data_IF_822257437341
#
_entry.id   IF_822257437341
#
_cell.length_a   1.000
_cell.length_b   1.000
_cell.length_c   1.000
_cell.angle_alpha   90.00
_cell.angle_beta   90.00
_cell.angle_gamma   90.00
#
_symmetry.space_group_name_H-M   'P 1'
#
loop_
_entity.id
_entity.type
_entity.pdbx_description
1 polymer ?
#
# COMPACT_ATOMS: atom_id res chain seq x y z
N UNK A 1 -21.02 16.63 -25.62
CA UNK A 1 -20.43 17.50 -25.18
C UNK A 1 -20.85 16.57 -23.41
N UNK A 2 -22.43 16.20 -23.34
CA UNK A 2 -22.62 15.87 -21.98
C UNK A 2 -22.19 14.69 -21.69
N UNK A 3 -22.38 13.32 -22.67
CA UNK A 3 -22.08 12.34 -22.88
C UNK A 3 -20.20 12.23 -23.05
N UNK A 4 -19.28 12.73 -22.98
CA UNK A 4 -17.66 13.03 -22.67
C UNK A 4 -17.78 13.50 -21.24
N UNK A 5 -18.32 13.85 -20.28
CA UNK A 5 -18.58 14.63 -19.11
C UNK A 5 -19.37 13.23 -18.25
N UNK A 6 -20.22 12.47 -18.66
CA UNK A 6 -20.53 11.86 -17.88
C UNK A 6 -19.76 10.53 -17.87
N UNK A 7 -18.81 10.37 -19.02
CA UNK A 7 -18.02 8.81 -18.81
C UNK A 7 -16.45 9.39 -17.95
N UNK A 8 -16.41 11.03 -18.16
CA UNK A 8 -15.22 11.16 -17.39
C UNK A 8 -15.69 10.70 -15.63
N UNK A 9 -16.81 10.83 -15.33
CA UNK A 9 -17.33 10.85 -14.17
C UNK A 9 -17.43 9.34 -13.82
N UNK A 10 -17.71 8.41 -14.85
CA UNK A 10 -17.64 6.99 -14.59
C UNK A 10 -16.88 6.93 -14.29
N UNK A 11 -15.81 6.80 -14.98
CA UNK A 11 -13.79 6.58 -14.93
C UNK A 11 -13.22 7.13 -13.62
N UNK A 12 -13.62 8.13 -13.01
CA UNK A 12 -13.25 8.93 -11.64
C UNK A 12 -13.88 7.91 -10.59
N UNK A 13 -15.30 7.82 -10.38
CA UNK A 13 -16.01 6.59 -9.10
C UNK A 13 -15.26 5.75 -9.60
N UNK A 14 -14.68 5.18 -10.84
CA UNK A 14 -13.94 3.80 -10.68
C UNK A 14 -13.26 3.29 -10.26
N UNK A 15 -12.35 4.76 -10.01
CA UNK A 15 -10.75 4.89 -9.89
C UNK A 15 -10.86 4.91 -8.40
N UNK A 16 -11.62 6.03 -7.64
CA UNK A 16 -12.08 6.16 -6.50
C UNK A 16 -12.46 4.30 -5.54
N UNK A 17 -13.12 3.67 -6.39
CA UNK A 17 -13.54 2.59 -5.55
C UNK A 17 -12.59 1.51 -5.46
N UNK A 18 -11.59 1.74 -6.45
CA UNK A 18 -10.44 0.75 -6.52
C UNK A 18 -9.65 1.19 -5.62
N UNK A 19 -9.12 2.38 -5.20
CA UNK A 19 -8.46 3.80 -4.02
C UNK A 19 -9.20 3.05 -2.87
N UNK A 20 -10.19 2.53 -2.41
CA UNK A 20 -11.01 2.54 -1.86
C UNK A 20 -10.80 0.79 -1.30
N UNK A 21 -10.42 0.01 -2.20
CA UNK A 21 -10.01 -1.25 -1.99
C UNK A 21 -8.67 -1.31 -1.39
N UNK A 22 -8.03 -0.30 -2.46
CA UNK A 22 -6.16 0.06 -1.58
C UNK A 22 -5.96 0.06 -0.30
N UNK A 23 -7.01 1.03 0.60
CA UNK A 23 -6.80 1.40 1.85
C UNK A 23 -7.46 0.14 2.80
N UNK A 24 -8.75 0.04 2.12
CA UNK A 24 -8.96 -1.03 2.87
C UNK A 24 -8.51 -2.48 2.80
N UNK A 25 -7.52 -2.96 2.20
CA UNK A 25 -6.44 -3.25 2.10
C UNK A 25 -5.46 -3.46 2.99
N UNK A 26 -5.12 -2.17 2.99
CA UNK A 26 -3.97 -1.78 4.12
C UNK A 26 -4.38 -1.93 5.47
N UNK A 27 -5.79 -1.19 6.01
CA UNK A 27 -6.63 -1.63 7.24
C UNK A 27 -6.38 -3.09 7.58
N UNK A 28 -6.86 -3.53 7.01
CA UNK A 28 -6.92 -5.37 6.76
C UNK A 28 -5.74 -5.88 7.33
N UNK A 29 -4.58 -5.53 6.64
CA UNK A 29 -3.32 -5.78 6.84
C UNK A 29 -2.96 -5.29 8.18
N UNK A 30 -3.17 -4.61 8.83
CA UNK A 30 -2.62 -4.46 10.12
C UNK A 30 -3.39 -4.87 11.18
N UNK A 31 -4.81 -5.21 11.05
CA UNK A 31 -5.32 -5.89 12.14
C UNK A 31 -5.42 -7.65 11.90
N UNK A 32 -4.78 -8.17 10.60
CA UNK A 32 -3.96 -9.41 10.35
C UNK A 32 -3.10 -9.07 11.33
N UNK A 33 -1.92 -8.46 10.99
CA UNK A 33 -0.79 -8.25 11.99
C UNK A 33 -0.53 -8.31 13.37
N UNK A 34 -1.96 -7.28 13.99
CA UNK A 34 -1.74 -7.68 15.00
C UNK A 34 -2.71 -9.01 15.95
N UNK A 35 -3.88 -9.35 15.00
CA UNK A 35 -4.01 -10.71 15.44
C UNK A 35 -3.23 -12.06 15.78
N UNK A 36 -2.15 -11.84 14.45
CA UNK A 36 -0.82 -12.65 14.74
C UNK A 36 -0.50 -12.67 15.85
N UNK A 37 0.04 -11.76 16.16
CA UNK A 37 0.82 -11.39 17.28
C UNK A 37 0.28 -11.80 18.35
N UNK A 38 -1.24 -11.35 18.77
CA UNK A 38 -1.83 -11.69 19.69
C UNK A 38 -2.48 -13.45 19.84
N UNK A 39 -1.72 -14.31 18.85
CA UNK A 39 -2.01 -15.22 18.94
C UNK A 39 -3.35 -15.31 18.48
N UNK A 40 -4.34 -15.15 17.85
CA UNK A 40 -5.39 -14.82 17.63
C UNK A 40 -5.61 -15.63 16.06
N UNK A 41 -5.24 -16.86 15.52
CA UNK A 41 -5.42 -17.35 14.53
C UNK A 41 -6.28 -17.39 13.28
N UNK A 42 -7.59 -17.64 13.95
CA UNK A 42 -9.04 -17.90 13.20
C UNK A 42 -9.29 -16.64 12.89
N UNK A 43 -8.99 -15.33 13.83
CA UNK A 43 -9.16 -14.14 13.40
C UNK A 43 -8.23 -13.39 11.95
N UNK A 44 -6.79 -14.21 12.48
CA UNK A 44 -5.71 -13.88 11.49
C UNK A 44 -6.38 -14.55 9.98
N UNK A 45 -6.56 -15.76 10.04
CA UNK A 45 -7.12 -16.35 8.59
C UNK A 45 -8.34 -15.80 7.66
N UNK A 46 -9.24 -15.13 8.63
CA UNK A 46 -10.18 -14.42 8.06
C UNK A 46 -9.78 -13.33 7.44
N UNK A 47 -8.54 -12.46 7.82
CA UNK A 47 -7.83 -10.96 7.54
C UNK A 47 -7.38 -11.49 6.32
N UNK A 48 -6.65 -12.80 6.29
CA UNK A 48 -5.64 -12.99 4.91
C UNK A 48 -6.88 -13.39 4.03
N UNK A 49 -8.08 -14.09 4.37
CA UNK A 49 -8.84 -14.30 2.93
C UNK A 49 -9.42 -13.35 3.04
N UNK A 50 -9.85 -12.09 3.53
CA UNK A 50 -10.58 -11.44 3.37
C UNK A 50 -9.34 -10.43 2.55
N UNK A 51 -8.18 -10.05 2.61
CA UNK A 51 -7.21 -9.37 1.74
C UNK A 51 -7.02 -9.75 0.64
N UNK A 52 -7.17 -11.16 0.39
CA UNK A 52 -6.46 -12.01 -1.22
C UNK A 52 -7.78 -11.74 -1.83
N UNK A 53 -8.96 -11.39 -1.37
CA UNK A 53 -9.84 -11.06 -1.72
C UNK A 53 -10.22 -9.70 -2.12
N UNK A 54 -10.25 -8.52 -1.51
CA UNK A 54 -9.28 -7.59 -1.99
C UNK A 54 -8.75 -7.43 -3.12
N UNK A 55 -7.55 -8.01 -2.64
CA UNK A 55 -6.56 -8.12 -4.04
C UNK A 55 -7.27 -8.44 -5.84
N UNK A 56 -7.37 -9.22 -5.39
CA UNK A 56 -8.54 -10.11 -6.59
C UNK A 56 -9.60 -9.26 -7.55
N UNK A 57 -10.25 -8.22 -6.42
CA UNK A 57 -10.81 -7.31 -7.11
C UNK A 57 -10.45 -5.62 -7.29
N UNK A 58 -9.21 -5.62 -6.49
CA UNK A 58 -8.30 -4.15 -6.95
C UNK A 58 -7.95 -4.69 -8.12
N UNK A 59 -7.35 -5.76 -8.62
CA UNK A 59 -6.43 -6.29 -10.10
C UNK A 59 -8.01 -5.85 -10.80
N UNK A 60 -8.97 -6.42 -10.68
CA UNK A 60 -10.54 -6.66 -11.71
C UNK A 60 -10.77 -5.22 -11.76
N UNK A 61 -10.79 -4.16 -11.00
CA UNK A 61 -10.98 -2.52 -10.81
C UNK A 61 -9.94 -2.21 -11.64
N UNK A 62 -8.96 -2.55 -11.81
CA UNK A 62 -7.67 -1.80 -12.25
C UNK A 62 -8.16 -2.28 -14.32
N UNK A 63 -7.80 -3.80 -14.27
CA UNK A 63 -8.75 -4.01 -15.75
C UNK A 63 -9.53 -3.40 -16.36
N UNK A 64 -10.37 -3.27 -15.44
CA UNK A 64 -12.00 -2.31 -16.05
C UNK A 64 -11.16 -1.28 -16.64
N UNK A 65 -10.63 -0.29 -15.84
CA UNK A 65 -10.11 1.17 -16.08
C UNK A 65 -9.48 1.14 -17.01
N UNK A 66 -8.48 0.54 -17.39
CA UNK A 66 -7.42 0.34 -18.53
C UNK A 66 -7.79 0.06 -19.14
N UNK A 67 -9.15 -0.97 -19.80
CA UNK A 67 -10.14 -1.01 -20.60
C UNK A 67 -10.71 0.01 -21.63
N UNK A 68 -11.16 0.68 -20.58
CA UNK A 68 -11.71 1.94 -20.20
C UNK A 68 -10.69 2.96 -20.91
N UNK A 69 -9.51 3.04 -20.54
CA UNK A 69 -8.60 4.30 -21.12
C UNK A 69 -8.11 3.82 -22.52
N UNK A 70 -7.63 2.90 -22.52
CA UNK A 70 -7.79 2.49 -24.30
C UNK A 70 -9.32 2.45 -24.99
N UNK A 71 -10.15 1.89 -24.74
CA UNK A 71 -11.43 2.27 -25.52
C UNK A 71 -12.51 3.32 -25.83
N UNK A 72 -11.87 4.54 -25.08
CA UNK A 72 -12.17 6.05 -25.24
C UNK A 72 -11.32 6.78 -24.84
N UNK A 73 -11.45 7.58 -26.02
CA UNK A 73 -10.36 8.64 -25.94
C UNK A 73 -10.59 9.66 -24.70
N UNK A 74 -10.44 9.34 -23.62
CA UNK A 74 -10.59 9.83 -22.13
C UNK A 74 -9.31 9.94 -21.55
N UNK A 75 -8.66 11.18 -21.14
CA UNK A 75 -7.84 11.99 -20.67
C UNK A 75 -6.51 11.65 -21.92
N UNK A 76 -6.39 12.38 -22.67
CA UNK A 76 -5.13 11.57 -24.15
C UNK A 76 -3.95 12.04 -23.42
N UNK A 77 -3.79 13.14 -23.22
CA UNK A 77 -2.66 13.40 -22.91
C UNK A 77 -1.89 13.12 -21.50
N UNK A 78 -2.49 12.24 -20.61
CA UNK A 78 -2.10 11.89 -19.13
C UNK A 78 -2.45 10.55 -19.01
N UNK A 79 -2.91 10.03 -19.96
CA UNK A 79 -3.60 8.46 -20.10
C UNK A 79 -2.33 7.62 -19.39
N UNK A 80 -0.92 7.37 -20.33
CA UNK A 80 -0.31 6.60 -19.94
C UNK A 80 0.24 7.30 -18.40
N UNK A 81 0.81 8.20 -17.79
CA UNK A 81 0.77 8.65 -16.55
C UNK A 81 -0.26 8.17 -15.40
N UNK A 82 -1.66 8.14 -15.84
CA UNK A 82 -2.56 7.51 -15.06
C UNK A 82 -2.59 5.79 -15.03
N UNK A 83 -2.11 5.13 -16.27
CA UNK A 83 -1.87 4.04 -16.62
C UNK A 83 -0.64 3.72 -15.33
N UNK A 84 -0.04 3.82 -15.77
CA UNK A 84 1.39 3.88 -14.74
C UNK A 84 1.06 3.87 -13.08
N UNK A 85 0.71 5.00 -12.97
CA UNK A 85 0.09 4.91 -11.54
C UNK A 85 -0.90 4.06 -10.62
N UNK A 86 -2.03 3.53 -11.82
CA UNK A 86 -2.44 2.25 -11.38
C UNK A 86 -2.12 1.13 -11.22
N UNK A 87 -0.61 0.92 -12.21
CA UNK A 87 -0.32 -0.07 -11.99
C UNK A 87 0.95 -0.43 -10.91
N UNK A 88 1.43 0.80 -10.83
CA UNK A 88 2.07 1.06 -9.19
C UNK A 88 1.42 0.84 -7.54
N UNK A 89 0.27 1.12 -8.47
CA UNK A 89 -0.45 1.12 -6.93
C UNK A 89 -1.42 -0.06 -6.32
N UNK A 90 -1.09 -1.22 -7.33
CA UNK A 90 -1.68 -2.35 -7.41
C UNK A 90 -0.93 -3.01 -6.71
N UNK A 91 0.52 -3.04 -7.34
CA UNK A 91 1.98 -3.50 -6.41
C UNK A 91 1.73 -3.40 -5.06
N UNK A 92 1.54 -1.74 -4.40
CA UNK A 92 1.13 -1.25 -3.55
C UNK A 92 -0.23 -2.59 -2.57
N UNK A 93 -0.99 -2.98 -3.35
CA UNK A 93 -2.07 -4.19 -2.67
C UNK A 93 -1.75 -5.43 -2.52
N UNK A 94 -0.78 -6.04 -3.61
CA UNK A 94 -0.50 -7.25 -3.93
C UNK A 94 0.90 -7.45 -2.88
N UNK A 95 1.66 -6.44 -2.58
CA UNK A 95 2.66 -6.73 -1.71
C UNK A 95 2.19 -6.51 -0.22
N UNK A 96 0.96 -6.28 0.05
CA UNK A 96 0.12 -5.90 1.22
C UNK A 96 -0.10 -7.72 1.56
N UNK A 97 -0.83 -8.05 0.79
CA UNK A 97 -0.92 -9.70 0.13
C UNK A 97 0.08 -10.50 0.60
N UNK A 98 0.98 -10.60 0.03
CA UNK A 98 1.88 -11.17 0.06
C UNK A 98 2.63 -11.31 1.14
N UNK A 99 2.85 -10.50 1.82
CA UNK A 99 3.20 -10.29 3.31
C UNK A 99 2.33 -11.12 4.40
N UNK A 100 0.89 -10.84 3.82
CA UNK A 100 0.13 -11.24 5.29
C UNK A 100 0.42 -13.23 5.51
N UNK A 101 0.23 -13.26 3.36
CA UNK A 101 0.50 -14.84 3.13
C UNK A 101 1.75 -15.75 3.67
N UNK A 102 3.16 -14.97 3.69
CA UNK A 102 3.86 -15.12 4.23
C UNK A 102 4.20 -15.22 5.85
N UNK A 103 3.08 -14.30 6.23
CA UNK A 103 3.02 -14.67 7.90
C UNK A 103 2.22 -16.18 8.37
N UNK A 104 1.58 -16.60 7.40
CA UNK A 104 0.29 -17.69 7.16
C UNK A 104 1.58 -19.06 7.13
N UNK A 105 2.01 -18.95 6.29
CA UNK A 105 3.24 -19.99 5.90
C UNK A 105 4.41 -20.02 6.54
N UNK A 106 4.59 -19.14 6.80
CA UNK A 106 6.48 -19.10 7.47
C UNK A 106 6.45 -19.01 9.36
N UNK A 107 4.93 -18.70 9.39
CA UNK A 107 4.76 -18.41 11.22
C UNK A 107 6.10 -18.08 11.68
N UNK A 108 5.76 -16.65 11.39
CA UNK A 108 7.54 -16.11 12.32
C UNK A 108 7.39 -16.16 13.94
N UNK A 109 8.04 -16.61 14.81
CA UNK A 109 7.98 -16.83 15.66
C UNK A 109 8.80 -15.49 16.43
N UNK A 110 8.06 -14.34 16.36
CA UNK A 110 8.19 -13.03 16.68
C UNK A 110 8.21 -12.88 18.58
N UNK A 111 9.34 -12.52 18.87
CA UNK A 111 9.54 -12.27 20.19
C UNK A 111 8.12 -11.43 21.11
N UNK A 112 7.90 -11.29 22.20
CA UNK A 112 6.99 -11.20 22.50
C UNK A 112 7.39 -9.24 22.93
N UNK A 113 8.63 -9.10 23.17
CA UNK A 113 9.38 -7.97 23.37
C UNK A 113 9.27 -6.56 22.22
N UNK A 114 8.85 -7.21 21.01
CA UNK A 114 9.11 -6.98 19.45
C UNK A 114 7.58 -6.81 19.23
N UNK A 115 6.79 -7.16 19.33
CA UNK A 115 5.50 -6.63 19.21
C UNK A 115 4.75 -5.66 18.82
N UNK A 116 5.17 -4.56 20.22
CA UNK A 116 4.83 -3.56 19.81
C UNK A 116 5.57 -2.77 18.83
N UNK A 117 6.99 -2.87 18.18
CA UNK A 117 7.16 -2.75 17.21
C UNK A 117 7.06 -2.85 15.84
N UNK A 118 6.66 -4.22 15.57
CA UNK A 118 5.69 -4.61 14.86
C UNK A 118 4.45 -3.81 14.21
N UNK A 119 3.45 -4.06 15.36
CA UNK A 119 2.30 -3.25 15.56
C UNK A 119 2.63 -1.57 14.83
N UNK A 120 3.53 -1.10 15.57
CA UNK A 120 4.46 0.56 14.75
C UNK A 120 4.73 0.66 13.34
N UNK A 121 5.21 -0.51 12.84
CA UNK A 121 5.76 -0.58 11.60
C UNK A 121 4.77 -0.35 10.84
N UNK A 122 3.72 -1.80 10.93
CA UNK A 122 2.47 -1.86 10.20
C UNK A 122 1.51 -0.99 10.39
N UNK A 123 1.27 -0.15 11.23
CA UNK A 123 1.12 1.21 11.24
C UNK A 123 1.38 2.78 10.31
N UNK A 124 2.58 1.99 10.56
CA UNK A 124 3.09 3.18 10.08
C UNK A 124 3.35 2.96 8.25
N UNK A 125 3.18 2.09 7.83
CA UNK A 125 2.95 1.68 6.54
C UNK A 125 1.76 1.93 5.71
N UNK A 126 0.62 1.42 6.80
CA UNK A 126 -0.79 1.78 6.70
C UNK A 126 -0.79 3.32 6.77
N UNK A 127 -0.36 4.07 7.10
CA UNK A 127 -0.46 5.60 6.80
C UNK A 127 0.43 6.17 5.75
N UNK A 128 1.66 5.53 5.54
CA UNK A 128 2.18 5.78 3.91
C UNK A 128 1.04 5.43 2.83
N UNK A 129 0.51 4.58 3.19
CA UNK A 129 -0.68 3.71 1.95
C UNK A 129 -1.72 4.34 1.78
N UNK A 130 -2.39 5.21 3.01
CA UNK A 130 -3.76 6.11 3.33
C UNK A 130 -3.11 7.38 2.87
N UNK A 131 -1.89 8.04 2.74
CA UNK A 131 -1.44 9.57 2.33
C UNK A 131 -1.17 9.37 0.98
N UNK A 132 -0.89 7.67 0.10
CA UNK A 132 -0.62 8.34 -0.84
C UNK A 132 -1.74 7.63 -1.74
N UNK A 133 -2.91 7.45 -1.53
CA UNK A 133 -4.10 7.27 -1.79
C UNK A 133 -5.22 8.90 -2.31
N UNK A 134 -4.91 9.59 -0.65
CA UNK A 134 -5.21 10.85 -1.03
C UNK A 134 -4.19 12.00 -1.80
N UNK A 135 -2.83 11.44 -2.27
CA UNK A 135 -2.42 12.49 -3.28
C UNK A 135 -3.04 11.80 -4.26
N UNK A 136 -2.90 10.50 -4.90
CA UNK A 136 -3.59 10.06 -5.87
C UNK A 136 -5.19 11.03 -6.49
N UNK A 137 -5.96 10.76 -5.18
CA UNK A 137 -7.45 11.49 -5.39
C UNK A 137 -7.33 13.01 -5.81
N UNK A 138 -6.14 13.63 -5.22
CA UNK A 138 -5.81 15.21 -4.91
C UNK A 138 -5.49 15.39 -6.57
N UNK A 139 -4.36 14.44 -7.09
CA UNK A 139 -4.37 14.43 -8.36
C UNK A 139 -5.59 14.75 -9.75
N UNK A 140 -6.36 13.90 -9.29
CA UNK A 140 -7.70 14.29 -9.86
C UNK A 140 -8.69 15.44 -10.00
N UNK A 141 -8.40 15.80 -8.61
CA UNK A 141 -9.65 17.16 -8.05
C UNK A 141 -8.53 18.15 -7.31
N UNK A 142 -7.54 18.45 -6.90
CA UNK A 142 -7.15 19.53 -6.13
C UNK A 142 -5.24 19.30 -6.47
N UNK A 143 -4.85 19.75 -7.57
CA UNK A 143 -3.59 19.41 -7.60
C UNK A 143 -2.22 20.03 -6.65
N UNK A 144 -3.05 21.66 -6.15
CA UNK A 144 -2.54 21.84 -5.17
C UNK A 144 -1.91 21.17 -3.74
N UNK A 145 -3.06 20.32 -3.08
CA UNK A 145 -3.24 19.61 -2.44
C UNK A 145 -2.14 18.20 -2.42
N UNK A 146 -1.69 17.83 -3.54
CA UNK A 146 -1.12 16.48 -3.99
C UNK A 146 0.61 16.60 -3.49
N UNK A 147 1.42 17.81 -2.84
CA UNK A 147 2.41 18.23 -2.62
C UNK A 147 2.48 17.59 -1.36
N UNK A 148 1.19 17.96 -0.43
CA UNK A 148 1.41 17.99 0.78
C UNK A 148 1.18 16.58 1.27
N UNK A 149 0.13 15.79 0.35
CA UNK A 149 0.70 14.39 0.61
C UNK A 149 1.57 13.58 0.42
N UNK A 150 2.42 14.18 -0.62
CA UNK A 150 3.57 13.28 -0.57
C UNK A 150 4.41 13.57 -0.30
N UNK A 151 4.51 14.84 0.86
CA UNK A 151 5.15 15.08 2.22
C UNK A 151 4.85 14.29 3.26
N UNK A 152 3.88 14.20 3.19
CA UNK A 152 3.36 13.01 4.26
C UNK A 152 3.81 11.42 4.10
N UNK A 153 3.58 10.77 2.94
CA UNK A 153 4.03 9.74 2.31
C UNK A 153 5.68 8.94 2.95
N UNK A 154 6.51 10.37 2.73
CA UNK A 154 7.99 10.32 2.81
C UNK A 154 7.92 10.66 4.38
N UNK A 155 7.29 11.20 4.92
CA UNK A 155 7.71 11.42 6.37
C UNK A 155 7.05 9.76 7.09
N UNK A 156 6.33 9.05 6.29
CA UNK A 156 5.55 7.88 7.31
C UNK A 156 6.42 6.80 6.71
N UNK A 157 7.30 6.87 5.30
CA UNK A 157 8.06 5.62 4.56
C UNK A 157 9.22 5.72 6.26
N UNK A 158 9.96 7.18 6.43
CA UNK A 158 10.97 7.30 7.22
C UNK A 158 10.71 7.46 8.38
N UNK A 159 9.57 7.12 9.38
CA UNK A 159 9.70 6.54 10.15
C UNK A 159 9.41 4.69 10.33
N UNK A 160 8.88 4.63 8.83
CA UNK A 160 8.56 2.76 8.98
C UNK A 160 10.17 2.38 9.03
N UNK A 161 10.96 3.14 8.68
CA UNK A 161 12.68 2.68 8.02
C UNK A 161 13.11 2.34 9.41
N UNK A 162 13.20 3.79 9.92
CA UNK A 162 13.43 3.60 11.63
C UNK A 162 13.21 2.84 12.54
N UNK A 163 11.79 2.64 12.18
CA UNK A 163 11.23 0.89 13.02
C UNK A 163 11.76 -0.33 13.02
N UNK A 164 11.96 -0.53 11.80
CA UNK A 164 12.54 -1.83 10.78
C UNK A 164 14.15 -1.59 10.88
N UNK A 165 14.82 -0.38 11.46
CA UNK A 165 16.54 -0.40 11.59
C UNK A 165 16.25 -0.98 13.41
N UNK A 166 15.50 -0.60 14.22
CA UNK A 166 15.53 -0.33 15.96
C UNK A 166 15.06 -2.15 15.39
N UNK A 167 13.81 -2.38 15.37
CA UNK A 167 14.25 -4.23 15.20
C UNK A 167 15.23 -5.03 15.05
N UNK A 168 16.18 -4.59 13.24
CA UNK A 168 17.03 -4.92 13.01
C UNK A 168 18.04 -4.63 14.61
N UNK A 169 18.56 -3.83 15.08
CA UNK A 169 19.08 -3.64 15.86
C UNK A 169 19.01 -4.51 17.12
N UNK A 170 18.28 -4.56 17.67
CA UNK A 170 17.33 -5.53 18.96
C UNK A 170 17.83 -6.77 18.45
N UNK A 171 17.17 -7.09 17.39
CA UNK A 171 17.31 -8.58 17.25
C UNK A 171 18.79 -9.20 17.06
N UNK A 172 19.60 -8.64 15.87
CA UNK A 172 21.01 -9.07 16.12
C UNK A 172 21.75 -9.06 17.30
N UNK A 173 21.27 -8.25 18.49
CA UNK A 173 22.05 -8.25 20.12
C UNK A 173 21.24 -9.23 20.45
N UNK A 174 20.67 -9.79 20.32
CA UNK A 174 19.97 -10.58 21.29
C UNK A 174 20.42 -12.06 21.25
N UNK A 175 21.01 -13.03 21.99
CA UNK A 175 21.36 -14.57 21.87
C UNK A 175 20.41 -15.05 21.74
N UNK A 176 20.79 -15.49 19.88
CA UNK A 176 19.44 -16.51 19.72
C UNK A 176 20.02 -17.30 18.19
N UNK A 177 20.07 -17.90 18.03
CA UNK A 177 20.47 -19.01 16.36
C UNK A 177 20.68 -17.20 15.66
N UNK A 178 20.96 -17.72 14.71
CA UNK A 178 21.22 -16.69 13.42
C UNK A 178 19.99 -16.78 12.25
N UNK A 179 19.16 -18.21 12.51
CA UNK A 179 17.96 -18.06 11.51
C UNK A 179 16.64 -17.43 11.99
N UNK A 180 16.56 -17.45 13.87
CA UNK A 180 15.22 -17.08 13.89
C UNK A 180 15.88 -15.17 14.06
N UNK A 181 16.82 -14.71 14.11
CA UNK A 181 17.16 -13.32 13.66
C UNK A 181 17.34 -12.68 12.45
N UNK A 182 17.51 -13.82 11.22
CA UNK A 182 17.43 -13.60 9.83
C UNK A 182 15.39 -13.74 9.90
N UNK A 183 14.98 -14.36 10.38
CA UNK A 183 13.36 -14.35 10.16
C UNK A 183 12.71 -13.36 10.63
N UNK A 184 13.15 -13.08 11.69
CA UNK A 184 12.18 -11.99 12.64
C UNK A 184 12.60 -10.82 11.64
N UNK A 185 13.92 -10.15 11.55
CA UNK A 185 14.59 -8.97 10.22
C UNK A 185 13.72 -9.17 8.92
N UNK A 186 13.45 -10.36 8.16
CA UNK A 186 12.89 -10.87 7.03
C UNK A 186 11.41 -9.94 6.95
N UNK A 187 10.98 -10.87 8.37
CA UNK A 187 9.20 -10.15 8.45
C UNK A 187 9.12 -8.51 8.51
N UNK A 188 10.45 -8.09 9.33
CA UNK A 188 10.13 -6.34 9.52
C UNK A 188 10.66 -5.86 8.01
N UNK A 189 11.33 -6.60 7.55
CA UNK A 189 11.84 -5.65 5.83
C UNK A 189 10.58 -5.90 4.93
N UNK A 190 9.09 -7.09 4.83
CA UNK A 190 8.57 -7.29 4.17
C UNK A 190 7.55 -6.14 4.82
N UNK A 191 7.49 -5.91 5.73
CA UNK A 191 6.06 -4.56 6.22
C UNK A 191 6.85 -3.27 6.03
N UNK A 192 7.75 -3.19 6.46
CA UNK A 192 8.99 -2.24 5.68
C UNK A 192 8.44 -1.69 4.22
N UNK A 193 8.63 -2.66 3.44
CA UNK A 193 8.86 -2.08 1.97
C UNK A 193 6.99 -2.15 1.56
N UNK A 194 6.32 -2.15 2.52
CA UNK A 194 4.84 -1.61 1.68
C UNK A 194 5.13 0.08 1.95
N UNK A 195 5.61 0.47 2.66
CA UNK A 195 5.88 2.36 2.75
C UNK A 195 6.61 2.50 1.36
N UNK A 196 7.68 1.99 1.48
CA UNK A 196 8.54 1.68 0.48
C UNK A 196 7.88 1.73 -1.23
N UNK A 197 6.92 1.27 -1.38
CA UNK A 197 6.40 1.03 -2.46
C UNK A 197 5.12 2.51 -2.70
N UNK A 198 4.91 2.71 -1.83
CA UNK A 198 3.72 3.72 -0.99
C UNK A 198 4.65 5.22 -1.53
N UNK A 199 6.01 5.31 -1.13
CA UNK A 199 6.75 6.19 -1.83
C UNK A 199 7.05 6.70 -3.18
N UNK A 200 7.25 5.56 -3.87
CA UNK A 200 7.74 4.81 -4.79
C UNK A 200 6.44 5.78 -5.76
N UNK A 201 5.16 5.31 -5.46
CA UNK A 201 4.34 5.56 -6.43
C UNK A 201 3.88 7.07 -6.12
N UNK A 202 4.58 7.85 -5.14
CA UNK A 202 4.32 9.42 -5.24
C UNK A 202 5.41 9.92 -5.55
N UNK A 203 6.66 9.81 -5.71
CA UNK A 203 7.33 9.65 -7.07
C UNK A 203 7.34 9.95 -8.25
N UNK A 204 6.15 8.39 -8.69
CA UNK A 204 5.73 8.82 -10.21
C UNK A 204 4.56 9.85 -10.34
N UNK A 205 3.98 10.23 -9.44
CA UNK A 205 2.58 11.35 -9.13
C UNK A 205 2.75 12.64 -9.36
N UNK A 206 4.53 12.68 -8.54
CA UNK A 206 4.77 13.75 -8.56
C UNK A 206 5.33 14.59 -10.02
N UNK A 207 6.06 13.33 -10.65
CA UNK A 207 6.35 13.76 -12.19
C UNK A 207 4.88 13.73 -12.77
N UNK A 208 4.14 13.00 -12.61
CA UNK A 208 2.75 13.50 -13.71
C UNK A 208 2.09 14.53 -13.29
N UNK A 209 1.85 15.07 -11.99
CA UNK A 209 1.80 16.16 -11.82
C UNK A 209 2.61 17.32 -12.10
N UNK A 210 3.86 17.51 -12.46
CA UNK A 210 4.91 18.77 -13.20
C UNK A 210 4.58 18.72 -14.47
N UNK A 211 3.89 17.94 -15.17
CA UNK A 211 3.51 17.54 -16.54
C UNK A 211 1.97 18.09 -16.87
N UNK A 212 1.52 18.20 -15.57
CA UNK A 212 -0.27 19.01 -15.83
C UNK A 212 -0.34 20.64 -15.47
N UNK A 213 1.13 20.76 -15.30
CA UNK A 213 1.56 22.41 -14.28
C UNK A 213 1.95 23.09 -16.32
N UNK A 214 2.15 22.36 -16.79
CA UNK A 214 2.76 22.98 -18.19
C UNK A 214 2.19 23.00 -19.16
#
# INVERSE_FOLDING_TARGET
MPVLFKKTKELEDQIDQYLDVVVRGALVFQQGVRYYLEKRNDEFEERLSELSSMEKRGDSLRRDIESKLYTHTLIPESRGDVLGLLESTDEVLNLTEETLLQFSVEIPDILPELHHLYLDLAQASVSAVDCMVKAIRSYFRDLASVRDYISKVSFHESESDKIAEKIKRIVFRKDLQLSRKIHMRYFAYHIEQIADEAEDVCDRLAIATIKRYV
#
